data_IF_937534176163
#
_entry.id   IF_937534176163
#
_cell.length_a   1.000
_cell.length_b   1.000
_cell.length_c   1.000
_cell.angle_alpha   90.00
_cell.angle_beta   90.00
_cell.angle_gamma   90.00
#
_symmetry.space_group_name_H-M   'P 1'
#
loop_
_entity.id
_entity.type
_entity.pdbx_description
1 polymer ?
#
# COMPACT_ATOMS: atom_id res chain seq x y z
N UNK A 1 18.76 -11.40 28.64
CA UNK A 1 17.99 -11.62 27.08
C UNK A 1 17.10 -10.50 26.98
N UNK A 2 17.69 -9.63 25.64
CA UNK A 2 16.41 -8.70 25.39
C UNK A 2 15.12 -9.22 24.83
N UNK A 3 13.87 -8.92 25.29
CA UNK A 3 12.68 -8.60 25.22
C UNK A 3 12.44 -8.95 23.13
N UNK A 4 11.72 -9.75 22.95
CA UNK A 4 11.74 -9.92 21.45
C UNK A 4 10.35 -8.64 21.03
N UNK A 5 11.07 -7.70 19.68
CA UNK A 5 9.57 -6.62 19.37
C UNK A 5 8.92 -7.40 19.41
N UNK A 6 7.00 -6.74 19.58
CA UNK A 6 6.13 -6.91 19.84
C UNK A 6 5.44 -8.16 18.06
N UNK A 7 6.22 -7.91 17.04
CA UNK A 7 5.92 -8.47 15.88
C UNK A 7 6.34 -9.68 15.68
N UNK A 8 7.76 -10.11 16.94
CA UNK A 8 7.99 -11.55 17.07
C UNK A 8 7.47 -12.31 18.43
N UNK A 9 6.52 -11.43 18.94
CA UNK A 9 5.33 -12.26 19.72
C UNK A 9 4.77 -13.59 18.69
N UNK A 10 4.65 -15.28 19.30
CA UNK A 10 3.95 -16.04 18.52
C UNK A 10 2.54 -16.03 19.15
N UNK A 11 2.32 -15.28 20.53
CA UNK A 11 1.17 -14.78 20.85
C UNK A 11 0.32 -13.98 20.18
N UNK A 12 0.92 -12.90 19.44
CA UNK A 12 0.30 -11.83 18.84
C UNK A 12 -0.43 -11.95 17.47
N UNK A 13 -1.43 -11.74 17.54
CA UNK A 13 -1.49 -11.22 15.34
C UNK A 13 -0.45 -10.41 14.61
N UNK A 14 0.11 -11.31 13.46
CA UNK A 14 0.80 -11.23 12.83
C UNK A 14 -0.18 -9.71 11.55
N UNK A 15 0.06 -8.73 11.95
CA UNK A 15 -0.58 -7.58 10.78
C UNK A 15 0.32 -7.46 10.03
N UNK A 16 -0.13 -7.06 8.70
CA UNK A 16 0.35 -6.61 7.43
C UNK A 16 -0.41 -6.12 6.57
N UNK A 17 0.23 -4.31 5.72
CA UNK A 17 -0.60 -3.59 5.12
C UNK A 17 -0.70 -4.49 3.94
N UNK A 18 -1.95 -4.07 3.02
CA UNK A 18 -2.45 -4.90 1.50
C UNK A 18 -2.87 -3.90 1.52
N UNK A 19 -3.17 -3.74 -0.37
CA UNK A 19 -3.87 -3.11 -1.13
C UNK A 19 -5.33 -3.23 -0.86
N UNK A 20 -6.34 -2.56 -0.70
CA UNK A 20 -7.61 -2.90 -0.32
C UNK A 20 -8.40 -3.83 -1.32
N UNK A 21 -8.01 -3.76 -2.81
CA UNK A 21 -8.29 -3.87 -3.92
C UNK A 21 -7.94 -5.91 -3.74
N UNK A 22 -6.67 -6.28 -3.41
CA UNK A 22 -6.50 -7.07 -3.46
C UNK A 22 -7.27 -8.32 -2.33
N UNK A 23 -8.24 -7.38 -1.11
CA UNK A 23 -8.99 -8.01 -0.44
C UNK A 23 -10.23 -8.11 -1.28
N UNK A 24 -10.73 -7.22 -2.10
CA UNK A 24 -11.98 -7.25 -3.03
C UNK A 24 -12.66 -6.28 -2.35
N UNK A 25 -12.21 -5.11 -1.94
CA UNK A 25 -12.78 -4.04 -2.07
C UNK A 25 -12.53 -2.98 -3.59
N UNK A 26 -13.87 -2.82 -3.85
CA UNK A 26 -14.39 -1.90 -4.92
C UNK A 26 -14.08 -0.73 -5.22
N UNK A 27 -12.41 -0.43 -5.23
CA UNK A 27 -11.40 0.86 -5.21
C UNK A 27 -10.61 0.78 -5.96
N UNK A 28 -10.67 0.07 -7.04
CA UNK A 28 -9.97 0.36 -8.64
C UNK A 28 -10.92 1.81 -9.09
N UNK A 29 -9.54 2.36 -9.96
CA UNK A 29 -10.23 3.18 -11.19
C UNK A 29 -11.64 3.37 -11.74
N UNK A 30 -11.61 1.32 -12.37
CA UNK A 30 -12.70 1.52 -12.68
C UNK A 30 -13.95 1.30 -12.11
N UNK A 31 -13.76 1.49 -10.62
CA UNK A 31 -14.73 0.67 -9.30
C UNK A 31 -14.92 -0.45 -9.42
N UNK A 32 -13.98 -1.29 -9.79
CA UNK A 32 -14.00 -2.27 -9.24
C UNK A 32 -12.90 -2.99 -8.11
N UNK A 33 -12.38 -4.40 -8.03
CA UNK A 33 -11.28 -4.80 -7.72
C UNK A 33 -10.65 -5.45 -8.06
N UNK A 34 -9.36 -6.44 -7.12
CA UNK A 34 -8.65 -7.43 -7.59
C UNK A 34 -8.38 -8.36 -7.06
N UNK A 35 -9.57 -8.98 -6.27
CA UNK A 35 -9.27 -10.05 -5.26
C UNK A 35 -8.69 -11.31 -5.59
N UNK A 36 -7.34 -10.95 -4.68
CA UNK A 36 -6.73 -12.46 -4.73
C UNK A 36 -7.28 -13.21 -4.11
N UNK A 37 -7.27 -14.84 -4.21
CA UNK A 37 -8.03 -15.68 -3.70
C UNK A 37 -6.90 -16.28 -2.79
N UNK A 38 -6.01 -16.68 -3.06
CA UNK A 38 -4.79 -17.16 -2.43
C UNK A 38 -4.24 -15.85 -1.13
N UNK A 39 -4.33 -14.61 -1.08
CA UNK A 39 -4.09 -13.41 -0.48
C UNK A 39 -5.03 -13.68 0.81
N UNK A 40 -6.44 -13.88 0.24
CA UNK A 40 -7.82 -13.97 1.09
C UNK A 40 -8.11 -15.19 1.74
N UNK A 41 -7.91 -16.30 0.76
CA UNK A 41 -8.06 -17.77 1.32
C UNK A 41 -6.73 -18.31 2.14
N UNK A 42 -5.48 -18.28 1.26
CA UNK A 42 -4.57 -19.07 2.13
C UNK A 42 -3.52 -18.21 3.09
N UNK A 43 -2.97 -17.09 2.75
CA UNK A 43 -2.47 -16.29 3.57
C UNK A 43 -3.38 -15.76 4.86
N UNK A 44 -4.45 -15.02 4.59
CA UNK A 44 -5.29 -14.53 5.94
C UNK A 44 -5.58 -15.90 6.68
N UNK A 45 -5.42 -17.04 6.80
CA UNK A 45 -4.91 -18.02 7.74
C UNK A 45 -4.19 -17.75 8.70
N UNK A 46 -3.34 -16.83 8.40
CA UNK A 46 -1.70 -16.87 9.10
C UNK A 46 -1.88 -14.77 9.70
N UNK A 47 -2.13 -14.62 8.24
CA UNK A 47 -2.48 -12.89 8.44
C UNK A 47 -3.85 -11.94 8.94
N UNK A 48 -3.63 -10.83 10.07
CA UNK A 48 -4.82 -9.96 9.80
C UNK A 48 -4.05 -8.76 9.06
N UNK A 49 -4.81 -8.12 8.08
CA UNK A 49 -5.15 -7.19 6.98
C UNK A 49 -5.23 -6.28 7.48
N UNK A 50 -4.52 -5.44 7.18
CA UNK A 50 -4.46 -3.98 7.54
C UNK A 50 -4.94 -2.99 5.61
N UNK A 51 -5.89 -2.93 5.75
CA UNK A 51 -6.41 -2.64 4.35
C UNK A 51 -6.18 -1.30 3.79
N UNK A 52 -4.92 -1.10 3.14
CA UNK A 52 -4.88 0.72 2.43
C UNK A 52 -5.09 1.26 1.09
N UNK A 53 -5.84 2.04 0.76
CA UNK A 53 -6.12 2.56 -0.44
C UNK A 53 -5.95 4.29 -0.75
N UNK A 54 -4.14 4.68 -0.58
CA UNK A 54 -3.61 5.79 -1.20
C UNK A 54 -4.82 6.82 -2.24
N UNK A 55 -5.53 6.23 -2.92
CA UNK A 55 -6.65 6.94 -3.65
C UNK A 55 -7.54 7.17 -3.26
N UNK A 56 -8.41 5.91 -2.61
CA UNK A 56 -9.25 6.30 -1.78
C UNK A 56 -9.01 7.57 -0.25
N UNK A 57 -8.20 7.43 0.38
CA UNK A 57 -7.72 8.11 1.74
C UNK A 57 -7.26 9.70 0.93
N UNK A 58 -6.92 9.54 0.00
CA UNK A 58 -6.73 11.08 -0.54
C UNK A 58 -8.01 12.52 -1.51
N UNK A 59 -8.99 11.00 -1.20
CA UNK A 59 -10.22 11.47 -1.59
C UNK A 59 -10.63 11.44 -3.29
N UNK A 60 -9.92 10.35 -4.13
CA UNK A 60 -9.99 10.36 -5.39
C UNK A 60 -11.65 9.57 -5.84
N UNK A 61 -11.59 8.83 -4.85
CA UNK A 61 -12.78 7.58 -5.26
C UNK A 61 -12.84 6.65 -5.97
N UNK A 62 -14.50 5.99 -6.61
CA UNK A 62 -13.55 4.93 -7.58
C UNK A 62 -15.45 4.96 -8.09
N UNK A 63 -15.80 5.06 -9.54
CA UNK A 63 -14.45 5.18 -10.09
C UNK A 63 -13.51 6.41 -10.72
N UNK A 64 -12.42 6.47 -11.32
CA UNK A 64 -12.29 7.82 -11.19
C UNK A 64 -10.99 7.55 -12.53
N UNK A 65 -10.00 8.52 -12.91
CA UNK A 65 -9.16 8.37 -13.85
C UNK A 65 -7.84 7.64 -13.17
N UNK A 66 -7.07 7.24 -14.62
CA UNK A 66 -6.08 6.40 -14.24
C UNK A 66 -4.69 7.14 -13.68
N UNK A 67 -3.83 6.67 -13.13
CA UNK A 67 -2.70 7.85 -12.34
C UNK A 67 -1.61 7.28 -13.50
N UNK A 68 -0.86 8.28 -13.65
CA UNK A 68 0.72 7.73 -14.01
C UNK A 68 1.82 8.35 -13.27
N UNK A 69 2.84 7.74 -13.93
CA UNK A 69 4.32 8.45 -13.25
C UNK A 69 5.02 9.32 -14.05
N UNK A 70 5.53 10.52 -13.75
CA UNK A 70 6.21 11.16 -14.67
C UNK A 70 7.73 12.16 -14.41
N UNK A 71 8.31 12.43 -15.50
CA UNK A 71 9.39 12.79 -15.05
C UNK A 71 10.38 11.95 -14.97
N UNK A 72 11.71 12.47 -13.82
CA UNK A 72 12.29 12.17 -12.89
C UNK A 72 12.14 10.52 -11.96
N UNK A 73 12.57 9.59 -12.54
CA UNK A 73 12.97 8.38 -11.12
C UNK A 73 13.17 8.64 -10.16
N UNK A 74 14.09 9.22 -9.61
CA UNK A 74 14.56 10.12 -8.95
C UNK A 74 13.38 10.79 -7.67
N UNK A 75 12.42 11.44 -8.67
CA UNK A 75 11.45 12.60 -7.92
C UNK A 75 10.62 12.52 -8.78
N UNK A 76 9.70 11.19 -9.42
CA UNK A 76 8.61 11.27 -9.90
C UNK A 76 7.61 12.00 -9.74
N UNK A 77 6.81 12.56 -10.62
CA UNK A 77 5.77 13.18 -10.46
C UNK A 77 4.09 12.64 -10.68
N UNK A 78 3.27 12.38 -10.03
CA UNK A 78 2.14 10.98 -9.89
C UNK A 78 1.04 12.41 -10.54
N UNK A 79 0.46 12.48 -11.90
CA UNK A 79 -0.25 12.78 -12.77
C UNK A 79 -1.71 12.03 -13.14
N UNK A 80 -2.54 12.70 -12.70
CA UNK A 80 -4.09 11.96 -13.74
C UNK A 80 -4.27 11.91 -15.14
N UNK A 81 -4.32 11.04 -15.71
CA UNK A 81 -3.78 10.68 -16.99
C UNK A 81 -5.19 11.21 -18.05
N UNK A 82 -5.83 11.82 -17.82
CA UNK A 82 -7.14 12.45 -18.57
C UNK A 82 -6.94 13.75 -18.54
N UNK A 83 -7.23 14.36 -17.18
CA UNK A 83 -7.27 15.92 -16.55
C UNK A 83 -5.97 16.67 -16.28
N UNK A 84 -4.60 15.58 -16.42
CA UNK A 84 -3.33 16.07 -16.26
C UNK A 84 -3.04 17.19 -14.96
N UNK A 85 -3.97 17.02 -13.98
CA UNK A 85 -4.25 17.04 -12.79
C UNK A 85 -2.94 16.61 -12.25
N UNK A 86 -1.81 17.02 -11.19
CA UNK A 86 -0.55 17.09 -10.59
C UNK A 86 -1.13 16.56 -9.40
N UNK A 87 -0.70 15.51 -8.46
CA UNK A 87 -1.35 14.70 -7.36
C UNK A 87 0.02 14.87 -6.70
N UNK A 88 1.41 15.05 -7.11
CA UNK A 88 2.51 14.65 -6.76
C UNK A 88 2.85 15.11 -4.70
N UNK A 89 2.39 16.42 -4.84
CA UNK A 89 2.49 16.88 -3.15
C UNK A 89 1.00 15.99 -2.24
N UNK A 90 -0.07 16.01 -2.91
CA UNK A 90 -0.92 15.70 -2.03
C UNK A 90 -0.58 13.88 -1.46
N UNK A 91 -0.04 12.85 -2.57
CA UNK A 91 0.38 11.58 -2.42
C UNK A 91 1.52 11.67 -1.80
N UNK A 92 2.34 12.83 -1.90
CA UNK A 92 3.92 12.78 -0.85
C UNK A 92 3.31 13.11 0.41
N UNK A 93 2.56 14.06 0.75
CA UNK A 93 1.94 14.43 2.52
C UNK A 93 1.18 13.75 2.95
N UNK A 94 -0.27 13.02 2.14
CA UNK A 94 -0.37 11.45 2.74
C UNK A 94 0.47 10.07 2.76
N UNK A 95 1.16 10.06 2.00
CA UNK A 95 2.18 9.00 2.09
C UNK A 95 3.36 8.91 3.75
N UNK A 96 4.11 10.65 3.64
CA UNK A 96 4.30 10.59 4.80
C UNK A 96 3.39 10.67 6.15
N UNK A 97 2.35 10.94 6.46
CA UNK A 97 1.63 10.90 7.18
C UNK A 97 1.20 9.34 7.62
N UNK A 98 0.69 8.60 6.40
CA UNK A 98 0.27 7.23 6.69
C UNK A 98 0.83 6.48 7.52
N UNK A 99 2.65 6.91 6.73
CA UNK A 99 3.14 6.04 7.18
C UNK A 99 3.55 6.10 8.49
N UNK A 100 3.77 7.36 9.40
CA UNK A 100 3.67 7.74 10.92
C UNK A 100 2.47 6.99 11.58
N UNK A 101 1.45 6.86 10.84
CA UNK A 101 0.31 6.35 11.02
C UNK A 101 0.51 4.72 11.22
N UNK A 102 0.34 4.25 10.44
CA UNK A 102 0.97 2.81 10.18
C UNK A 102 2.08 2.49 11.59
N UNK A 103 3.24 2.59 11.14
CA UNK A 103 4.27 2.85 12.60
C UNK A 103 4.12 2.86 13.69
N UNK A 104 2.76 2.90 14.01
CA UNK A 104 1.97 3.02 15.65
C UNK A 104 0.93 2.14 15.63
N UNK A 105 0.66 1.60 14.65
CA UNK A 105 -0.63 0.39 14.44
C UNK A 105 -0.03 -1.33 14.34
N UNK A 106 1.11 -1.43 14.58
CA UNK A 106 2.16 -2.52 15.00
C UNK A 106 2.02 -3.17 14.14
N UNK A 107 2.58 -2.71 12.89
CA UNK A 107 2.52 -3.22 11.32
C UNK A 107 3.77 -4.40 11.68
N UNK A 108 4.06 -5.47 11.57
CA UNK A 108 4.73 -6.44 11.61
C UNK A 108 5.65 -6.27 9.92
N UNK A 109 7.05 -6.30 10.33
CA UNK A 109 7.88 -6.33 8.93
C UNK A 109 9.04 -5.33 8.28
N UNK A 110 8.55 -4.01 8.65
CA UNK A 110 9.43 -2.41 8.02
C UNK A 110 9.86 -1.88 9.66
N UNK A 111 11.37 -1.32 9.15
CA UNK A 111 11.20 0.06 10.00
C UNK A 111 11.07 1.57 9.21
N UNK A 112 10.85 2.16 10.53
CA UNK A 112 9.99 3.43 10.21
C UNK A 112 11.03 4.02 8.73
N UNK A 113 12.45 4.02 8.86
CA UNK A 113 13.42 4.04 7.73
C UNK A 113 12.91 3.92 6.44
N UNK A 114 12.60 2.38 6.12
CA UNK A 114 12.21 1.95 4.88
C UNK A 114 10.90 2.18 4.29
N UNK A 115 10.11 2.71 5.34
CA UNK A 115 8.72 3.04 4.84
C UNK A 115 8.86 4.83 4.73
N UNK A 116 9.42 5.40 5.16
CA UNK A 116 9.10 7.37 5.14
C UNK A 116 9.93 7.67 3.70
N UNK A 117 10.87 6.68 3.09
CA UNK A 117 11.40 6.80 1.77
C UNK A 117 10.14 6.43 0.63
N UNK A 118 9.44 5.73 0.60
CA UNK A 118 8.02 5.47 0.21
C UNK A 118 7.07 6.19 -0.35
N UNK A 119 7.80 6.96 -1.89
CA UNK A 119 6.73 8.00 -2.30
C UNK A 119 5.72 7.47 -3.22
N UNK A 120 5.88 6.34 -3.67
CA UNK A 120 4.65 5.24 -4.11
C UNK A 120 4.71 4.21 -4.19
N UNK A 121 5.20 3.33 -3.74
CA UNK A 121 6.50 2.13 -3.62
C UNK A 121 7.34 1.86 -4.06
N UNK A 122 8.61 2.73 -3.82
CA UNK A 122 9.82 3.04 -4.41
C UNK A 122 10.45 2.24 -3.51
N UNK A 123 11.39 1.52 -3.68
CA UNK A 123 11.08 0.77 -5.06
C UNK A 123 10.03 -0.05 -5.18
N UNK A 124 9.20 -0.21 -6.47
CA UNK A 124 7.96 -0.92 -6.90
C UNK A 124 8.66 -2.24 -6.12
N UNK A 125 7.96 -2.66 -4.90
CA UNK A 125 8.23 -4.18 -4.28
C UNK A 125 8.68 -4.91 -5.84
N UNK A 126 9.74 -5.48 -6.25
CA UNK A 126 10.06 -6.30 -7.49
C UNK A 126 10.53 -7.34 -6.58
N UNK A 127 10.55 -7.46 -4.81
CA UNK A 127 10.28 -8.27 -4.25
C UNK A 127 9.04 -8.65 -3.75
N UNK A 128 8.17 -8.05 -4.35
CA UNK A 128 7.03 -9.13 -4.30
C UNK A 128 6.60 -9.72 -5.38
N UNK A 129 7.37 -10.62 -6.17
CA UNK A 129 7.20 -11.65 -6.99
C UNK A 129 6.09 -12.41 -6.63
N UNK A 130 5.15 -12.28 -6.95
CA UNK A 130 3.89 -13.00 -6.81
C UNK A 130 3.44 -12.80 -8.40
N UNK A 131 4.43 -13.21 -9.08
CA UNK A 131 3.85 -13.52 -10.54
C UNK A 131 3.19 -14.83 -10.21
N UNK A 132 1.74 -14.81 -10.66
CA UNK A 132 1.27 -15.66 -11.60
C UNK A 132 0.25 -15.23 -12.61
N UNK A 133 1.32 -14.85 -14.00
CA UNK A 133 0.68 -14.72 -14.95
C UNK A 133 0.48 -15.91 -15.69
N UNK A 134 -0.83 -16.56 -15.84
CA UNK A 134 -1.72 -17.11 -16.76
C UNK A 134 -3.34 -17.02 -16.42
#
# INVERSE_FOLDING_TARGET
MAALPAWRSPSLPIWIGISACLLGEEVRYDGGHQKDSYITGVLGRYFTWLSVCPEMEIGLGAPRETLRLAGDPAAPRMVATQSGRDLTETMTAYARRRVLELSREGLSGFGIAYMADQIYLAPHPKDLVLRNHT
#
